data_IF_022161308282
#
_entry.id   IF_022161308282
#
_cell.length_a   1.000
_cell.length_b   1.000
_cell.length_c   1.000
_cell.angle_alpha   90.00
_cell.angle_beta   90.00
_cell.angle_gamma   90.00
#
_symmetry.space_group_name_H-M   'P 1'
#
loop_
_entity.id
_entity.type
_entity.pdbx_description
1 polymer ?
#
# COMPACT_ATOMS: atom_id res chain seq x y z
N UNK A 1 30.67 52.16 -32.68
CA UNK A 1 31.06 51.03 -32.11
C UNK A 1 29.94 50.19 -32.07
N UNK A 2 29.83 49.44 -33.23
CA UNK A 2 28.84 48.45 -34.32
C UNK A 2 28.17 47.74 -32.83
N UNK A 3 26.77 47.83 -32.88
CA UNK A 3 25.44 46.71 -32.81
C UNK A 3 25.85 45.07 -33.54
N UNK A 4 26.84 44.20 -32.61
CA UNK A 4 26.72 42.65 -33.05
C UNK A 4 25.12 42.57 -33.04
N UNK A 5 24.72 42.10 -34.08
CA UNK A 5 23.54 41.44 -34.19
C UNK A 5 23.82 40.00 -33.59
N UNK A 6 23.37 39.52 -32.29
CA UNK A 6 23.14 38.52 -32.38
C UNK A 6 22.16 37.73 -33.37
N UNK A 7 23.11 36.45 -34.03
CA UNK A 7 22.44 35.49 -34.88
C UNK A 7 21.22 35.38 -34.22
N UNK A 8 20.37 34.82 -35.49
CA UNK A 8 19.31 34.30 -34.86
C UNK A 8 18.84 32.92 -34.62
N UNK A 9 19.82 32.42 -34.33
CA UNK A 9 20.14 31.35 -34.07
C UNK A 9 20.67 31.26 -32.47
N UNK A 10 21.25 32.51 -31.77
CA UNK A 10 21.12 32.95 -30.14
C UNK A 10 19.88 33.40 -30.01
N UNK A 11 19.24 33.79 -30.66
CA UNK A 11 17.81 34.84 -29.99
C UNK A 11 17.37 33.49 -29.81
N UNK A 12 16.92 32.43 -31.09
CA UNK A 12 16.05 31.20 -30.31
C UNK A 12 16.35 30.59 -29.07
N UNK A 13 17.79 29.95 -29.01
CA UNK A 13 18.01 29.49 -27.66
C UNK A 13 17.61 30.31 -26.69
N UNK A 14 17.80 31.79 -26.43
CA UNK A 14 17.37 32.32 -24.94
C UNK A 14 15.76 32.25 -25.41
N UNK A 15 15.20 32.49 -26.43
CA UNK A 15 13.44 31.92 -26.13
C UNK A 15 13.48 30.49 -25.63
N UNK A 16 13.88 29.57 -25.58
CA UNK A 16 13.65 28.38 -25.53
C UNK A 16 14.34 28.24 -23.87
N UNK A 17 15.02 28.82 -23.53
CA UNK A 17 15.48 28.87 -22.27
C UNK A 17 14.43 29.40 -21.57
N UNK A 18 13.87 30.40 -21.71
CA UNK A 18 13.15 31.38 -21.00
C UNK A 18 11.54 30.60 -20.53
N UNK A 19 11.46 30.04 -21.84
CA UNK A 19 10.00 29.09 -21.79
C UNK A 19 10.02 27.56 -21.01
N UNK A 20 11.50 26.99 -21.10
CA UNK A 20 11.23 26.00 -20.02
C UNK A 20 11.54 26.25 -18.51
N UNK A 21 12.32 27.64 -18.65
CA UNK A 21 12.49 27.90 -16.91
C UNK A 21 11.26 28.30 -16.01
N UNK A 22 10.44 28.84 -17.11
CA UNK A 22 8.93 29.16 -16.73
C UNK A 22 7.92 28.08 -16.31
N UNK A 23 8.52 26.86 -17.38
CA UNK A 23 7.79 26.16 -17.52
C UNK A 23 8.00 24.88 -16.10
N UNK A 24 9.22 24.94 -15.86
CA UNK A 24 10.02 24.25 -14.77
C UNK A 24 9.20 24.85 -13.30
N UNK A 25 9.79 26.34 -13.57
CA UNK A 25 8.75 26.87 -11.87
C UNK A 25 7.05 26.14 -12.22
N UNK A 26 6.82 26.41 -12.86
CA UNK A 26 4.98 26.01 -13.04
C UNK A 26 4.66 24.36 -12.56
N UNK A 27 5.36 23.93 -13.42
CA UNK A 27 5.74 22.19 -13.27
C UNK A 27 5.79 22.05 -11.55
N UNK A 28 6.51 22.32 -10.53
CA UNK A 28 6.73 22.66 -9.37
C UNK A 28 5.64 23.25 -8.62
N UNK A 29 4.62 24.29 -9.23
CA UNK A 29 3.65 24.60 -8.30
C UNK A 29 4.18 26.16 -8.06
N UNK A 30 5.33 26.67 -8.11
CA UNK A 30 5.83 27.65 -7.66
C UNK A 30 5.31 29.04 -7.74
N UNK A 31 5.32 30.06 -7.29
CA UNK A 31 5.54 31.33 -7.52
C UNK A 31 6.93 31.73 -7.74
N UNK A 32 6.74 33.14 -8.57
CA UNK A 32 8.19 33.79 -8.39
C UNK A 32 8.76 34.46 -7.52
N UNK A 33 7.58 34.86 -6.21
CA UNK A 33 8.39 35.07 -4.94
C UNK A 33 8.75 34.15 -4.06
N UNK A 34 7.97 32.58 -3.95
CA UNK A 34 8.57 31.89 -3.66
C UNK A 34 10.10 31.42 -4.06
N UNK A 35 10.22 31.33 -5.12
CA UNK A 35 11.69 31.38 -6.02
C UNK A 35 12.51 31.69 -5.08
N UNK A 36 12.46 33.18 -5.11
CA UNK A 36 13.72 33.88 -4.47
C UNK A 36 13.71 33.98 -3.45
N UNK A 37 12.48 33.35 -2.58
CA UNK A 37 12.90 33.02 -0.94
C UNK A 37 13.50 31.53 -0.94
N UNK A 38 13.84 30.62 -1.77
CA UNK A 38 14.43 29.46 -1.81
C UNK A 38 15.52 29.57 -1.92
N UNK A 39 16.07 30.33 -2.82
CA UNK A 39 17.46 30.56 -3.55
C UNK A 39 17.85 31.73 -3.25
N UNK A 40 17.50 32.53 -2.21
CA UNK A 40 17.95 33.62 -1.62
C UNK A 40 18.47 34.84 -2.83
N UNK A 41 17.33 34.77 -3.95
CA UNK A 41 17.55 35.74 -5.11
C UNK A 41 16.86 37.00 -3.78
N UNK A 42 17.75 38.24 -3.67
CA UNK A 42 17.27 39.46 -3.52
C UNK A 42 16.11 40.39 -3.72
N UNK A 43 15.97 40.02 -5.23
CA UNK A 43 14.46 40.85 -5.49
C UNK A 43 13.37 39.86 -6.74
N UNK A 44 12.47 39.68 -6.28
CA UNK A 44 11.43 39.02 -7.13
C UNK A 44 11.46 39.70 -8.57
N UNK A 45 11.69 41.04 -8.96
CA UNK A 45 12.32 41.26 -10.06
C UNK A 45 13.18 40.85 -10.73
N UNK A 46 14.24 40.25 -10.38
CA UNK A 46 15.29 39.51 -10.72
C UNK A 46 14.58 37.75 -11.45
N UNK A 47 13.94 37.19 -10.87
CA UNK A 47 13.34 36.30 -11.80
C UNK A 47 12.42 36.47 -12.66
N UNK A 48 11.75 37.38 -12.45
CA UNK A 48 10.70 38.15 -13.62
C UNK A 48 11.60 38.57 -14.78
N UNK A 49 12.55 38.88 -14.79
CA UNK A 49 13.17 39.38 -16.09
C UNK A 49 14.12 38.22 -16.41
N UNK A 50 14.21 36.96 -15.75
CA UNK A 50 14.63 36.22 -16.01
C UNK A 50 13.42 35.24 -17.59
N UNK A 51 12.45 35.38 -16.89
CA UNK A 51 11.16 34.92 -17.59
C UNK A 51 10.94 35.90 -18.67
N UNK A 52 11.25 36.91 -18.43
CA UNK A 52 10.75 38.17 -19.42
C UNK A 52 10.80 37.95 -21.05
N UNK A 53 9.97 38.57 -21.94
CA UNK A 53 10.80 38.60 -23.28
C UNK A 53 11.28 39.72 -23.73
N UNK A 54 11.87 40.23 -22.73
CA UNK A 54 12.90 41.18 -23.13
C UNK A 54 14.34 40.94 -22.53
N UNK A 55 14.46 39.65 -21.59
CA UNK A 55 15.39 39.44 -20.85
C UNK A 55 16.78 40.12 -20.75
N UNK A 56 17.35 40.67 -19.95
CA UNK A 56 18.49 42.12 -19.70
C UNK A 56 19.48 41.28 -19.53
N UNK A 57 19.27 40.34 -18.58
CA UNK A 57 20.66 39.79 -18.41
C UNK A 57 20.23 38.19 -17.86
N UNK A 58 21.34 37.17 -17.81
CA UNK A 58 21.10 36.02 -17.59
C UNK A 58 21.64 35.70 -16.20
N UNK A 59 21.33 34.38 -15.73
CA UNK A 59 21.47 34.00 -14.14
C UNK A 59 23.06 33.64 -14.55
N UNK A 60 23.29 34.12 -13.54
CA UNK A 60 24.72 33.69 -12.84
C UNK A 60 24.83 32.20 -12.61
N UNK A 61 26.22 31.29 -13.03
CA UNK A 61 26.37 30.00 -12.99
C UNK A 61 26.01 29.77 -11.29
N UNK A 62 26.25 30.43 -10.35
CA UNK A 62 25.43 29.81 -9.19
C UNK A 62 24.06 29.71 -9.12
N UNK A 63 23.33 30.97 -9.60
CA UNK A 63 21.98 31.26 -9.88
C UNK A 63 21.09 30.61 -10.47
N UNK A 64 21.87 29.75 -11.97
CA UNK A 64 21.42 28.97 -12.87
C UNK A 64 21.55 27.35 -11.92
N UNK A 65 22.72 27.36 -11.45
CA UNK A 65 23.05 25.64 -10.52
C UNK A 65 21.62 25.79 -9.38
N UNK A 66 21.70 26.87 -8.82
CA UNK A 66 20.25 27.15 -7.46
C UNK A 66 18.70 26.48 -8.35
N UNK A 67 18.68 27.35 -9.59
CA UNK A 67 17.38 27.02 -10.22
C UNK A 67 17.40 25.75 -10.59
N UNK A 68 18.72 24.87 -10.74
CA UNK A 68 18.45 23.56 -11.60
C UNK A 68 18.23 22.83 -10.28
N UNK A 69 18.60 23.09 -9.55
CA UNK A 69 18.64 21.65 -8.17
C UNK A 69 16.86 22.60 -7.32
N UNK A 70 16.87 23.23 -7.53
CA UNK A 70 14.96 23.80 -7.18
C UNK A 70 14.13 23.02 -7.78
N UNK A 71 14.78 23.46 -9.14
CA UNK A 71 13.32 22.95 -10.37
C UNK A 71 13.44 21.13 -10.67
N UNK A 72 14.75 20.76 -9.87
CA UNK A 72 15.09 19.05 -10.13
C UNK A 72 15.27 19.03 -11.69
N UNK A 73 15.81 19.59 -12.06
CA UNK A 73 16.06 19.69 -13.82
C UNK A 73 17.69 19.52 -14.26
N UNK A 74 18.02 19.07 -15.50
CA UNK A 74 19.52 19.11 -15.72
C UNK A 74 19.42 20.35 -16.67
N UNK A 75 21.04 20.63 -16.11
CA UNK A 75 21.07 22.30 -17.07
C UNK A 75 20.96 22.38 -18.83
N UNK A 76 21.36 20.74 -19.42
CA UNK A 76 20.69 20.94 -21.47
C UNK A 76 19.49 21.05 -20.90
N UNK A 77 18.56 20.33 -20.26
CA UNK A 77 16.99 20.71 -20.36
C UNK A 77 17.21 21.95 -20.60
N UNK A 78 17.44 22.96 -19.74
CA UNK A 78 16.99 24.21 -19.49
C UNK A 78 17.41 25.04 -20.88
N UNK A 79 18.85 24.90 -21.00
CA UNK A 79 20.19 25.39 -22.19
C UNK A 79 19.24 24.71 -23.05
N UNK A 80 18.30 24.42 -23.77
CA UNK A 80 17.38 23.88 -24.98
C UNK A 80 18.06 22.79 -25.88
N UNK A 81 19.56 22.00 -25.16
CA UNK A 81 20.18 21.22 -25.70
C UNK A 81 19.49 19.73 -25.29
N UNK A 82 18.51 18.90 -24.43
CA UNK A 82 17.80 18.44 -24.40
C UNK A 82 16.36 18.48 -23.84
N UNK A 83 15.36 17.45 -24.33
CA UNK A 83 14.07 17.13 -24.14
C UNK A 83 13.88 16.47 -22.79
N UNK A 84 15.04 16.28 -22.06
CA UNK A 84 14.59 15.67 -21.04
C UNK A 84 14.76 16.45 -19.77
N UNK A 85 13.95 16.39 -19.17
CA UNK A 85 13.62 17.62 -17.71
C UNK A 85 15.26 16.95 -17.11
N UNK A 86 15.67 15.67 -16.38
CA UNK A 86 15.90 15.56 -15.38
C UNK A 86 16.71 13.60 -15.88
N UNK A 87 17.57 13.02 -16.47
CA UNK A 87 18.28 12.46 -16.96
C UNK A 87 18.32 11.49 -15.98
N UNK A 88 18.59 11.54 -15.01
CA UNK A 88 18.84 10.73 -13.21
C UNK A 88 17.41 10.06 -13.28
N UNK A 89 16.62 10.96 -13.48
CA UNK A 89 15.29 10.72 -12.21
C UNK A 89 14.40 10.06 -13.64
N UNK A 90 14.56 10.23 -14.86
CA UNK A 90 14.03 9.48 -15.88
C UNK A 90 14.71 7.78 -16.07
N UNK A 91 15.93 7.42 -15.88
CA UNK A 91 16.48 6.50 -15.89
C UNK A 91 15.99 5.28 -14.84
N UNK A 92 16.26 6.03 -13.50
CA UNK A 92 15.40 5.46 -12.26
C UNK A 92 14.00 4.99 -12.38
N UNK A 93 12.92 6.16 -13.32
CA UNK A 93 11.86 5.49 -13.47
C UNK A 93 11.17 4.70 -14.37
N UNK A 94 12.46 4.71 -15.67
CA UNK A 94 12.42 3.52 -17.06
C UNK A 94 12.87 2.48 -16.18
N UNK A 95 13.84 2.41 -15.29
CA UNK A 95 14.49 0.84 -15.07
C UNK A 95 13.70 0.09 -14.02
N UNK A 96 13.16 1.01 -12.72
CA UNK A 96 12.58 0.27 -11.51
C UNK A 96 11.08 0.95 -11.84
N UNK A 97 10.90 1.00 -12.81
CA UNK A 97 9.44 1.22 -13.20
C UNK A 97 8.69 2.39 -12.10
N UNK A 98 9.41 2.98 -11.10
CA UNK A 98 8.74 3.91 -10.41
C UNK A 98 8.48 5.08 -10.95
N UNK A 99 7.52 5.89 -9.88
CA UNK A 99 6.80 7.01 -10.37
C UNK A 99 7.70 8.21 -10.21
N UNK A 100 7.75 9.25 -10.67
CA UNK A 100 9.20 10.71 -10.59
C UNK A 100 8.96 11.03 -9.72
N UNK A 101 7.67 10.94 -8.54
CA UNK A 101 7.37 11.53 -7.29
C UNK A 101 8.24 10.99 -6.13
N UNK A 102 8.00 9.21 -6.79
CA UNK A 102 8.61 8.19 -5.52
C UNK A 102 10.48 8.40 -5.78
N UNK A 103 10.85 8.44 -7.11
CA UNK A 103 12.40 9.25 -7.15
C UNK A 103 12.42 9.90 -6.40
N UNK A 104 12.05 11.09 -6.93
CA UNK A 104 12.27 13.00 -6.13
C UNK A 104 12.10 12.23 -4.65
N UNK A 105 11.50 11.54 -4.29
CA UNK A 105 11.22 11.28 -2.70
C UNK A 105 12.45 10.92 -2.11
N UNK A 106 12.85 9.44 -2.98
CA UNK A 106 14.16 8.64 -2.47
C UNK A 106 15.69 9.69 -2.67
N UNK A 107 15.80 10.14 -3.57
CA UNK A 107 16.74 10.83 -3.97
C UNK A 107 17.06 12.07 -2.75
N UNK A 108 16.28 12.72 -2.73
CA UNK A 108 16.25 14.01 -1.64
C UNK A 108 15.78 13.51 -0.29
N UNK A 109 15.32 12.24 0.32
CA UNK A 109 15.22 12.07 1.45
C UNK A 109 17.03 10.98 1.88
N UNK A 110 17.72 11.47 3.16
CA UNK A 110 19.04 10.56 3.10
C UNK A 110 18.39 9.38 3.98
N UNK A 111 17.32 9.36 4.34
CA UNK A 111 16.54 8.24 5.11
C UNK A 111 16.50 6.87 4.10
N UNK A 112 16.14 7.53 2.90
CA UNK A 112 14.89 6.65 2.33
C UNK A 112 15.78 5.43 1.29
N UNK A 113 16.78 5.78 0.80
CA UNK A 113 17.78 4.85 0.30
C UNK A 113 18.16 3.59 1.53
N UNK A 114 18.38 4.33 2.84
CA UNK A 114 18.79 3.18 3.75
C UNK A 114 17.48 2.01 4.18
N UNK A 115 16.49 2.98 4.18
CA UNK A 115 14.99 2.04 4.12
C UNK A 115 14.86 1.18 3.28
N UNK A 116 14.79 1.60 1.73
CA UNK A 116 14.36 0.79 0.74
C UNK A 116 15.93 -0.49 1.47
N UNK A 117 17.26 -0.34 0.87
CA UNK A 117 18.04 -1.37 1.23
C UNK A 117 17.48 -2.12 2.49
N UNK A 118 17.07 -1.48 3.18
CA UNK A 118 16.85 -2.60 4.80
C UNK A 118 15.60 -3.52 4.34
N UNK A 119 14.65 -2.91 3.37
CA UNK A 119 13.11 -3.84 3.20
C UNK A 119 13.43 -4.51 2.18
N UNK A 120 14.66 -4.12 1.36
CA UNK A 120 14.72 -5.30 0.13
C UNK A 120 15.73 -6.34 0.09
N UNK A 121 16.89 -5.70 1.02
CA UNK A 121 17.94 -6.72 1.08
C UNK A 121 17.51 -7.67 2.04
N UNK A 122 16.83 -7.28 2.66
CA UNK A 122 16.32 -8.57 3.84
C UNK A 122 15.32 -9.53 3.86
N UNK A 123 14.69 -10.18 4.92
CA UNK A 123 13.79 -11.18 5.04
C UNK A 123 12.34 -10.70 4.92
N UNK A 124 12.70 -8.92 5.30
CA UNK A 124 11.30 -8.18 5.02
C UNK A 124 10.64 -8.35 3.73
N UNK A 125 10.92 -7.96 2.99
CA UNK A 125 10.08 -8.28 1.32
C UNK A 125 9.42 -9.67 1.17
N UNK A 126 10.17 -10.79 1.71
CA UNK A 126 9.50 -11.80 1.34
C UNK A 126 8.26 -12.01 2.33
N UNK A 127 8.64 -11.57 3.80
CA UNK A 127 7.20 -11.57 4.86
C UNK A 127 6.16 -10.80 4.08
N UNK A 128 6.62 -9.49 3.21
CA UNK A 128 5.59 -8.66 2.92
C UNK A 128 4.30 -9.45 1.94
N UNK A 129 5.33 -9.93 0.73
CA UNK A 129 4.93 -10.85 -0.28
C UNK A 129 4.00 -11.71 0.18
N UNK A 130 4.60 -12.62 1.43
CA UNK A 130 3.57 -13.72 2.26
C UNK A 130 2.60 -12.85 2.67
N UNK A 131 2.38 -11.97 3.27
CA UNK A 131 1.58 -10.71 4.16
C UNK A 131 0.35 -10.46 2.92
N UNK A 132 0.67 -10.19 2.13
CA UNK A 132 -0.14 -9.82 0.58
C UNK A 132 -0.74 -11.24 0.42
N UNK A 133 -0.30 -12.13 0.42
CA UNK A 133 -0.88 -13.12 -0.49
C UNK A 133 -1.79 -13.46 0.65
N UNK A 134 -1.64 -14.16 1.91
CA UNK A 134 -2.26 -14.38 3.18
C UNK A 134 -3.66 -13.65 3.58
N UNK A 135 -3.09 -12.00 3.03
CA UNK A 135 -4.68 -11.07 3.06
C UNK A 135 -5.84 -11.02 1.95
N UNK A 136 -4.82 -11.77 0.70
CA UNK A 136 -5.56 -11.85 -0.68
C UNK A 136 -6.56 -12.92 0.05
N UNK A 137 -6.45 -14.13 0.24
CA UNK A 137 -6.21 -15.50 0.68
C UNK A 137 -7.61 -15.36 2.17
N UNK A 138 -7.15 -14.41 2.95
CA UNK A 138 -7.79 -14.45 3.90
C UNK A 138 -9.14 -13.50 3.94
N UNK A 139 -9.50 -12.73 2.96
CA UNK A 139 -10.35 -12.04 2.37
C UNK A 139 -11.05 -12.41 1.65
N UNK A 140 -10.52 -13.25 0.11
CA UNK A 140 -11.59 -14.54 -0.24
C UNK A 140 -12.47 -15.24 0.76
N UNK A 141 -11.87 -16.09 1.28
CA UNK A 141 -12.45 -16.91 2.75
C UNK A 141 -13.81 -15.84 3.38
N UNK A 142 -13.13 -14.82 3.74
CA UNK A 142 -14.01 -13.64 4.48
C UNK A 142 -15.86 -13.64 3.57
N UNK A 143 -15.10 -13.15 2.71
CA UNK A 143 -16.57 -12.64 1.63
C UNK A 143 -17.25 -13.79 1.57
N UNK A 144 -16.98 -15.61 1.30
CA UNK A 144 -17.24 -16.84 1.75
C UNK A 144 -18.15 -16.86 3.52
N UNK A 145 -17.56 -16.57 4.05
CA UNK A 145 -18.65 -16.74 5.46
C UNK A 145 -19.51 -15.62 5.63
N UNK A 146 -18.97 -14.51 5.24
CA UNK A 146 -20.14 -13.38 5.30
C UNK A 146 -21.44 -13.33 4.73
N UNK A 147 -21.33 -14.14 3.34
CA UNK A 147 -22.73 -14.46 2.85
C UNK A 147 -23.61 -15.73 3.28
N UNK A 148 -22.77 -16.68 4.01
CA UNK A 148 -23.25 -17.88 4.64
C UNK A 148 -23.80 -17.58 6.07
N UNK A 149 -23.31 -16.96 6.81
CA UNK A 149 -23.71 -16.58 8.13
C UNK A 149 -23.63 -15.05 8.90
N UNK A 150 -24.46 -14.69 9.81
CA UNK A 150 -24.94 -13.58 10.72
C UNK A 150 -23.56 -12.88 10.84
N UNK A 151 -23.44 -11.59 10.92
CA UNK A 151 -22.07 -11.21 11.84
C UNK A 151 -21.86 -11.13 13.30
N UNK A 152 -23.22 -11.55 13.64
CA UNK A 152 -23.25 -11.99 15.41
C UNK A 152 -22.50 -13.42 15.35
N UNK A 153 -23.39 -14.17 14.76
CA UNK A 153 -22.34 -15.61 14.42
C UNK A 153 -21.89 -15.83 13.81
N UNK A 154 -20.53 -14.88 13.22
CA UNK A 154 -19.71 -15.29 12.75
C UNK A 154 -18.68 -14.91 13.96
N UNK A 155 -18.76 -13.86 14.73
CA UNK A 155 -18.23 -13.32 15.93
C UNK A 155 -17.96 -14.38 16.98
N UNK A 156 -19.17 -15.16 17.41
CA UNK A 156 -19.47 -16.14 18.00
C UNK A 156 -18.61 -17.53 17.74
N UNK A 157 -18.63 -17.72 16.18
CA UNK A 157 -18.22 -19.12 15.69
C UNK A 157 -16.38 -18.41 15.66
N UNK A 158 -16.16 -17.59 16.10
CA UNK A 158 -14.63 -17.15 16.27
C UNK A 158 -14.01 -17.43 17.73
N UNK A 159 -14.77 -16.93 18.29
CA UNK A 159 -14.73 -17.23 20.25
C UNK A 159 -14.85 -19.02 19.94
N UNK A 160 -15.18 -19.53 19.61
CA UNK A 160 -15.36 -21.00 19.65
C UNK A 160 -14.12 -21.53 18.84
N UNK A 161 -13.72 -21.23 17.99
CA UNK A 161 -12.51 -21.98 17.18
C UNK A 161 -11.43 -21.57 17.66
N UNK A 162 -11.02 -19.76 18.70
CA UNK A 162 -9.99 -19.70 19.35
C UNK A 162 -9.78 -21.14 20.93
N UNK A 163 -11.18 -21.16 21.32
CA UNK A 163 -11.34 -22.57 22.06
C UNK A 163 -10.49 -23.55 21.93
N UNK A 164 -11.41 -24.17 20.10
CA UNK A 164 -10.94 -25.51 19.64
C UNK A 164 -9.49 -25.21 19.30
N UNK A 165 -8.78 -24.09 18.80
CA UNK A 165 -7.42 -23.95 18.71
C UNK A 165 -6.49 -24.38 19.48
N UNK A 166 -7.00 -24.02 20.96
CA UNK A 166 -6.18 -23.78 22.22
C UNK A 166 -6.22 -25.39 22.83
N UNK A 167 -7.71 -25.81 22.37
CA UNK A 167 -7.85 -27.50 23.29
C UNK A 167 -7.26 -28.37 22.53
N UNK A 168 -7.03 -28.69 21.18
CA UNK A 168 -6.99 -29.47 20.10
C UNK A 168 -5.60 -29.64 19.67
N UNK A 169 -4.84 -30.73 19.84
CA UNK A 169 -3.58 -31.07 19.57
C UNK A 169 -3.19 -30.52 17.99
N UNK A 170 -2.22 -29.62 17.79
CA UNK A 170 -1.95 -29.03 16.29
C UNK A 170 -2.21 -30.09 15.38
N UNK A 171 -1.44 -31.44 15.63
CA UNK A 171 -2.05 -32.62 14.23
C UNK A 171 -3.23 -32.94 13.70
N UNK A 172 -3.91 -32.65 15.26
CA UNK A 172 -5.61 -33.10 14.79
C UNK A 172 -6.27 -32.35 14.28
N UNK A 173 -5.72 -30.97 13.73
CA UNK A 173 -6.18 -29.98 13.18
C UNK A 173 -7.35 -30.70 11.91
N UNK A 174 -8.78 -30.39 12.00
CA UNK A 174 -9.52 -31.06 10.42
C UNK A 174 -10.95 -29.68 11.17
N UNK A 175 -12.00 -30.13 9.85
CA UNK A 175 -12.85 -29.55 9.34
C UNK A 175 -13.78 -30.79 10.23
N UNK A 176 -13.50 -32.12 10.02
CA UNK A 176 -14.00 -32.84 11.19
C UNK A 176 -13.72 -33.29 13.04
N UNK A 177 -12.84 -32.77 13.11
CA UNK A 177 -12.50 -32.54 14.70
C UNK A 177 -13.14 -30.91 15.38
N UNK A 178 -13.18 -29.84 14.34
CA UNK A 178 -13.97 -29.33 14.50
C UNK A 178 -15.38 -29.19 14.78
N UNK A 179 -16.11 -30.14 13.93
CA UNK A 179 -17.68 -30.48 14.64
C UNK A 179 -17.17 -31.32 15.33
N UNK A 180 -16.58 -32.36 15.62
CA UNK A 180 -17.21 -32.82 17.32
C UNK A 180 -16.58 -31.48 18.11
N UNK A 181 -16.12 -30.96 18.03
CA UNK A 181 -15.67 -29.88 19.16
C UNK A 181 -17.42 -29.07 19.08
N UNK A 182 -17.97 -28.49 17.90
CA UNK A 182 -19.23 -27.79 18.23
C UNK A 182 -20.00 -28.34 18.09
N UNK A 183 -19.95 -29.97 18.53
CA UNK A 183 -21.46 -31.12 18.89
C UNK A 183 -20.85 -31.06 20.97
N UNK A 184 -19.94 -30.53 21.69
CA UNK A 184 -19.55 -30.61 22.53
C UNK A 184 -20.30 -29.54 23.00
N UNK A 185 -20.21 -28.26 22.41
CA UNK A 185 -20.57 -26.94 22.83
C UNK A 185 -22.10 -27.15 23.22
N UNK A 186 -21.99 -26.52 24.36
CA UNK A 186 -23.74 -26.10 24.98
C UNK A 186 -24.74 -24.94 24.29
N UNK A 187 -23.93 -24.56 22.91
CA UNK A 187 -24.83 -23.54 22.22
C UNK A 187 -25.63 -24.54 21.37
N UNK A 188 -25.04 -25.48 21.09
CA UNK A 188 -25.41 -26.44 19.82
C UNK A 188 -26.60 -27.98 20.84
N UNK A 189 -26.02 -27.82 22.19
CA UNK A 189 -27.07 -28.93 22.63
C UNK A 189 -28.43 -28.29 23.09
N UNK A 190 -28.66 -26.86 23.12
CA UNK A 190 -29.27 -26.19 23.45
C UNK A 190 -30.65 -25.77 23.10
N UNK A 191 -30.41 -25.64 21.66
CA UNK A 191 -31.64 -25.02 21.23
C UNK A 191 -32.50 -25.33 20.97
N UNK A 192 -33.92 -25.34 21.21
CA UNK A 192 -35.19 -26.32 21.27
C UNK A 192 -35.82 -26.36 19.85
N UNK A 193 -35.42 -25.71 18.74
CA UNK A 193 -35.99 -25.31 17.16
C UNK A 193 -34.65 -25.20 16.41
N UNK A 194 -34.66 -26.01 15.45
CA UNK A 194 -33.40 -26.13 14.27
C UNK A 194 -33.74 -24.85 13.64
N UNK A 195 -35.08 -24.61 13.26
CA UNK A 195 -35.68 -23.48 12.11
C UNK A 195 -35.13 -22.29 13.01
N UNK A 196 -35.22 -21.99 13.83
CA UNK A 196 -35.39 -20.85 14.85
C UNK A 196 -33.39 -20.52 14.83
N UNK A 197 -33.08 -21.25 14.94
CA UNK A 197 -31.31 -21.41 15.37
C UNK A 197 -30.88 -20.85 13.70
N UNK A 198 -31.15 -21.69 12.74
CA UNK A 198 -31.04 -21.36 11.75
C UNK A 198 -31.31 -20.24 10.93
N UNK A 199 -32.51 -19.55 11.59
CA UNK A 199 -33.38 -18.29 10.76
C UNK A 199 -32.30 -17.07 11.80
N UNK A 200 -31.52 -17.56 12.96
CA UNK A 200 -30.68 -16.52 13.52
C UNK A 200 -29.07 -16.53 12.82
N UNK A 201 -29.09 -17.46 12.43
CA UNK A 201 -27.39 -17.64 12.42
C UNK A 201 -27.23 -17.59 10.64
N UNK A 202 -27.66 -18.23 9.71
CA UNK A 202 -28.13 -18.44 8.35
C UNK A 202 -28.54 -17.41 7.57
N UNK A 203 -27.62 -17.10 6.58
CA UNK A 203 -27.98 -16.98 5.40
C UNK A 203 -28.07 -17.28 4.18
N UNK A 204 -28.47 -17.00 2.80
CA UNK A 204 -29.04 -17.28 1.89
C UNK A 204 -27.44 -18.89 1.42
N UNK A 205 -26.62 -18.37 1.62
CA UNK A 205 -25.51 -19.22 0.76
C UNK A 205 -25.53 -20.70 1.89
N UNK A 206 -25.25 -20.37 3.00
CA UNK A 206 -25.60 -21.31 4.24
C UNK A 206 -26.70 -22.45 3.64
N UNK A 207 -27.93 -21.95 3.76
CA UNK A 207 -29.06 -22.72 3.52
C UNK A 207 -29.38 -23.09 2.07
N UNK A 208 -29.06 -22.53 0.78
CA UNK A 208 -28.70 -23.50 -0.20
C UNK A 208 -27.74 -24.33 -0.19
N UNK A 209 -26.28 -24.39 0.54
CA UNK A 209 -25.51 -25.46 0.22
C UNK A 209 -26.35 -26.60 1.41
N UNK A 210 -27.10 -26.22 2.37
CA UNK A 210 -27.87 -27.37 3.25
C UNK A 210 -28.82 -28.14 2.31
N UNK A 211 -30.00 -27.53 2.01
CA UNK A 211 -30.91 -27.78 0.87
C UNK A 211 -30.24 -28.58 -0.48
N UNK A 212 -28.79 -28.25 -0.86
CA UNK A 212 -28.61 -28.96 -1.68
C UNK A 212 -27.92 -30.05 -1.54
N UNK A 213 -27.07 -29.86 0.14
CA UNK A 213 -26.36 -31.18 0.67
C UNK A 213 -27.27 -32.59 1.33
N UNK A 214 -27.92 -31.96 1.88
CA UNK A 214 -29.07 -32.20 2.19
C UNK A 214 -30.58 -32.14 1.75
N UNK A 215 -31.17 -32.91 0.45
CA UNK A 215 -32.19 -32.87 -0.42
C UNK A 215 -33.78 -32.61 1.13
N UNK A 216 -33.40 -34.13 1.47
CA UNK A 216 -34.17 -34.65 2.39
C UNK A 216 -34.46 -34.07 4.01
N UNK A 217 -33.30 -32.87 4.23
CA UNK A 217 -33.44 -32.22 5.62
C UNK A 217 -34.72 -32.27 6.14
N UNK A 218 -35.81 -32.21 6.04
CA UNK A 218 -36.96 -32.26 6.87
C UNK A 218 -37.99 -33.43 6.92
N UNK A 219 -37.16 -34.58 6.47
CA UNK A 219 -37.53 -36.16 7.04
C UNK A 219 -36.35 -37.09 7.53
N UNK A 220 -35.16 -36.29 7.91
CA UNK A 220 -34.32 -36.32 8.99
C UNK A 220 -34.77 -36.20 10.36
N UNK A 221 -34.19 -36.89 11.14
CA UNK A 221 -34.41 -37.20 12.44
C UNK A 221 -33.69 -35.78 13.11
N UNK A 222 -34.30 -35.40 14.49
CA UNK A 222 -33.75 -33.93 14.83
C UNK A 222 -32.26 -34.65 15.16
N UNK A 223 -31.27 -35.47 15.26
CA UNK A 223 -29.80 -35.76 15.42
C UNK A 223 -29.25 -36.12 14.11
N UNK A 224 -30.01 -36.11 13.12
CA UNK A 224 -29.38 -36.24 11.50
C UNK A 224 -29.55 -34.79 11.21
N UNK A 225 -30.22 -34.02 11.75
CA UNK A 225 -30.74 -32.51 11.03
C UNK A 225 -29.70 -31.95 12.14
N UNK A 226 -29.43 -32.18 13.28
CA UNK A 226 -28.29 -31.31 13.94
C UNK A 226 -27.00 -31.37 13.38
N UNK A 227 -26.71 -32.92 12.91
CA UNK A 227 -25.54 -33.18 12.45
C UNK A 227 -25.15 -32.19 10.88
N UNK A 228 -25.94 -32.68 10.01
CA UNK A 228 -26.56 -31.51 9.04
C UNK A 228 -26.14 -30.05 8.84
N UNK A 229 -26.85 -29.41 10.07
CA UNK A 229 -26.07 -28.41 10.23
C UNK A 229 -24.95 -27.45 10.93
N UNK A 230 -24.33 -28.72 11.86
CA UNK A 230 -23.05 -28.61 12.16
C UNK A 230 -22.03 -28.70 11.15
N UNK A 231 -22.06 -30.24 10.11
CA UNK A 231 -22.05 -29.84 8.94
C UNK A 231 -21.10 -28.67 7.84
N UNK A 232 -22.90 -28.17 7.76
CA UNK A 232 -22.99 -26.88 7.06
C UNK A 232 -22.04 -26.07 7.71
N UNK A 233 -21.73 -25.80 8.78
CA UNK A 233 -21.58 -24.58 10.20
C UNK A 233 -19.65 -24.91 9.45
N UNK A 234 -19.78 -26.04 9.81
CA UNK A 234 -18.03 -26.02 9.91
C UNK A 234 -16.85 -26.20 8.51
N UNK A 235 -18.05 -26.50 7.09
CA UNK A 235 -17.48 -26.07 5.71
C UNK A 235 -17.85 -24.95 5.39
N UNK A 236 -18.15 -23.93 5.60
CA UNK A 236 -18.35 -22.88 5.55
C UNK A 236 -17.51 -21.82 6.77
N UNK A 237 -17.16 -22.25 7.70
CA UNK A 237 -16.36 -21.60 8.57
C UNK A 237 -14.95 -22.16 8.71
N UNK A 238 -14.72 -23.17 8.75
CA UNK A 238 -13.28 -24.00 9.21
C UNK A 238 -12.32 -23.31 8.07
N UNK A 239 -12.00 -23.08 7.12
CA UNK A 239 -11.04 -22.83 6.72
C UNK A 239 -10.76 -21.34 6.70
N UNK A 240 -11.55 -20.27 6.95
CA UNK A 240 -11.48 -18.67 6.99
C UNK A 240 -11.27 -19.03 8.18
N UNK A 241 -11.75 -19.55 9.59
CA UNK A 241 -11.28 -19.61 11.22
C UNK A 241 -9.82 -19.76 11.17
N UNK A 242 -9.51 -20.95 10.45
CA UNK A 242 -7.87 -21.36 10.27
C UNK A 242 -7.62 -20.04 9.69
N UNK A 243 -7.66 -19.52 8.75
CA UNK A 243 -7.12 -18.65 7.55
C UNK A 243 -6.56 -17.48 8.88
N UNK A 244 -7.54 -17.23 9.15
CA UNK A 244 -7.55 -15.65 10.12
C UNK A 244 -6.25 -16.03 10.81
N UNK A 245 -6.27 -17.41 12.12
CA UNK A 245 -5.43 -17.32 13.24
C UNK A 245 -4.30 -17.33 12.41
N UNK A 246 -3.52 -18.09 11.04
CA UNK A 246 -2.57 -17.65 10.28
C UNK A 246 -2.18 -16.41 9.42
N UNK A 247 -2.83 -15.78 9.90
CA UNK A 247 -2.83 -14.62 8.80
C UNK A 247 -2.33 -13.57 10.61
N UNK A 248 -3.28 -13.32 11.36
CA UNK A 248 -2.82 -12.86 12.70
C UNK A 248 -1.01 -13.17 12.87
N UNK A 249 -0.88 -14.42 13.10
CA UNK A 249 0.59 -14.59 13.41
C UNK A 249 1.62 -14.03 12.01
N UNK A 250 0.79 -14.00 10.94
CA UNK A 250 2.32 -13.34 9.80
C UNK A 250 2.51 -11.91 9.95
N UNK A 251 0.74 -11.10 10.62
CA UNK A 251 0.41 -9.79 10.74
C UNK A 251 1.72 -9.09 11.94
N UNK A 252 2.02 -10.15 12.77
CA UNK A 252 2.03 -10.11 13.70
C UNK A 252 4.28 -10.49 13.72
N UNK A 253 4.52 -11.07 12.94
CA UNK A 253 5.92 -11.15 12.36
C UNK A 253 6.32 -10.36 11.49
N UNK A 254 5.26 -9.84 10.36
CA UNK A 254 5.71 -8.62 9.78
C UNK A 254 6.66 -7.10 10.40
N UNK A 255 5.27 -7.09 11.62
CA UNK A 255 5.05 -6.12 12.35
C UNK A 255 6.52 -5.57 13.48
N UNK A 256 6.56 -7.10 13.44
CA UNK A 256 8.21 -7.30 14.23
C UNK A 256 9.32 -6.99 13.53
N UNK A 257 9.36 -7.91 12.12
CA UNK A 257 9.81 -7.32 11.03
C UNK A 257 10.64 -5.84 10.66
N UNK A 258 9.80 -5.19 10.78
CA UNK A 258 9.58 -3.77 10.23
C UNK A 258 9.64 -2.57 11.39
N UNK A 259 9.69 -2.94 12.60
CA UNK A 259 10.12 -2.50 13.63
C UNK A 259 11.46 -2.73 13.75
N UNK A 260 11.95 -3.81 13.69
CA UNK A 260 13.58 -3.99 13.30
C UNK A 260 13.94 -3.24 12.53
N UNK A 261 13.32 -2.82 11.62
CA UNK A 261 13.75 -2.24 9.86
C UNK A 261 14.20 -0.81 10.70
N UNK A 262 12.73 -0.10 11.21
CA UNK A 262 12.89 1.26 11.62
C UNK A 262 14.02 1.35 12.40
N UNK A 263 14.14 0.32 14.04
CA UNK A 263 15.05 0.83 14.77
C UNK A 263 16.61 0.36 13.82
N UNK A 264 16.88 -0.10 12.87
CA UNK A 264 18.33 -0.35 12.29
C UNK A 264 18.55 1.17 11.64
N UNK A 265 17.53 1.66 10.84
CA UNK A 265 17.40 3.15 10.43
C UNK A 265 17.98 4.18 11.06
N UNK A 266 17.09 3.58 12.71
CA UNK A 266 17.75 5.42 13.09
C UNK A 266 18.86 5.26 13.92
N UNK A 267 19.27 3.90 13.84
CA UNK A 267 20.47 3.78 14.77
C UNK A 267 21.50 4.46 13.93
N UNK A 268 21.78 4.02 12.30
CA UNK A 268 22.29 4.78 11.50
C UNK A 268 22.30 5.84 11.09
N UNK A 269 21.04 6.38 11.54
CA UNK A 269 21.07 7.99 10.92
C UNK A 269 20.45 8.73 12.70
N UNK A 270 21.56 8.25 13.09
CA UNK A 270 21.41 8.96 14.54
C UNK A 270 21.22 10.82 14.26
N UNK A 271 20.27 11.21 15.39
CA UNK A 271 19.99 12.78 15.03
C UNK A 271 21.04 13.61 15.19
N UNK A 272 21.83 14.12 13.62
CA UNK A 272 22.23 15.08 13.40
C UNK A 272 21.02 15.97 13.29
N UNK A 273 21.00 16.74 14.67
CA UNK A 273 20.30 18.45 15.47
C UNK A 273 20.35 18.84 14.53
N UNK A 274 19.09 19.27 14.14
CA UNK A 274 18.57 20.41 13.46
C UNK A 274 19.00 21.36 14.48
#
# INVERSE_FOLDING_TARGET
MGKHSLSDTHTNNFIEFKNRLSKARKGIGMTQAKVCESINLSNRSTLSNFESKKMERLPSLDEFVDLCDLYNVDPNYLLGFDEVRNFTVKTCCDELKLDENAVITIMKNKMAPILVNELFSGDSYAEIEQYVTWLNYYNKLRDVITTAFTSSFISRLELLFSRYYTSTFPLDYSENTFIRFLKSEEIFKKYKDIYEFMDKCFLTEARNNLTFSYPDFDNLNESEQHDAVLSIIALHSYAYLMSRVHFEDVEKRLMEQLTGVIRRVSHEYPFRTV
#
